data_IF_944624319532
#
_entry.id   IF_944624319532
#
_cell.length_a   1.000
_cell.length_b   1.000
_cell.length_c   1.000
_cell.angle_alpha   90.00
_cell.angle_beta   90.00
_cell.angle_gamma   90.00
#
_symmetry.space_group_name_H-M   'P 1'
#
loop_
_entity.id
_entity.type
_entity.pdbx_description
1 polymer ?
#
# COMPACT_ATOMS: atom_id res chain seq x y z
N UNK A 1 -9.39 -0.49 28.17
CA UNK A 1 -8.73 -0.50 27.32
C UNK A 1 -7.63 -0.77 26.49
N UNK A 2 -7.33 -1.76 25.50
CA UNK A 2 -5.97 -2.12 24.93
C UNK A 2 -5.50 -0.73 23.95
N UNK A 3 -4.56 -0.21 23.97
CA UNK A 3 -4.16 0.57 22.72
C UNK A 3 -3.05 0.51 22.04
N UNK A 4 -3.05 1.03 20.89
CA UNK A 4 -2.29 0.32 20.05
C UNK A 4 -1.56 1.72 18.70
N UNK A 5 -0.49 1.86 18.60
CA UNK A 5 0.37 3.09 18.58
C UNK A 5 0.49 2.60 16.88
N UNK A 6 0.07 3.20 16.07
CA UNK A 6 0.46 2.98 14.71
C UNK A 6 1.64 4.11 13.71
N UNK A 7 2.48 3.28 13.68
CA UNK A 7 3.46 4.61 13.28
C UNK A 7 3.45 4.70 11.94
N UNK A 8 3.47 5.17 10.70
CA UNK A 8 3.35 5.37 9.07
C UNK A 8 3.81 6.27 8.59
N UNK A 9 4.06 6.60 7.04
CA UNK A 9 5.01 7.60 6.61
C UNK A 9 4.19 7.69 5.41
N UNK A 10 3.21 6.44 5.41
CA UNK A 10 1.60 6.94 4.07
C UNK A 10 0.31 6.76 4.80
N UNK A 11 -0.49 8.14 4.85
CA UNK A 11 -1.61 8.40 5.18
C UNK A 11 -2.14 9.43 4.75
N UNK A 12 -3.22 9.36 4.99
CA UNK A 12 -4.28 10.54 4.33
C UNK A 12 -3.52 12.08 4.16
N UNK A 13 -3.71 12.54 3.03
CA UNK A 13 -4.43 12.61 1.98
C UNK A 13 -4.02 11.83 0.42
N UNK A 14 -2.47 10.95 0.87
CA UNK A 14 -2.13 9.92 -0.22
C UNK A 14 -3.35 9.15 -0.40
N UNK A 15 -3.30 8.84 -1.70
CA UNK A 15 -3.73 7.49 -2.21
C UNK A 15 -3.87 6.57 -2.86
N UNK A 16 -3.21 5.70 -1.74
CA UNK A 16 -2.51 4.12 -2.65
C UNK A 16 -2.65 3.43 -1.13
N UNK A 17 -2.78 1.67 -1.75
CA UNK A 17 -3.23 0.56 -1.39
C UNK A 17 -2.69 0.61 0.42
N UNK A 18 -1.56 0.91 0.58
CA UNK A 18 -0.83 1.18 2.30
C UNK A 18 -2.10 1.76 3.22
N UNK A 19 -2.78 3.00 2.20
CA UNK A 19 -2.82 4.30 3.36
C UNK A 19 -4.43 3.87 3.52
N UNK A 20 -5.22 3.01 1.98
CA UNK A 20 -6.45 2.22 1.98
C UNK A 20 -6.52 1.05 3.32
N UNK A 21 -5.66 0.00 3.05
CA UNK A 21 -5.22 -0.61 3.86
C UNK A 21 -4.86 -0.50 5.54
N UNK A 22 -4.11 0.56 5.71
CA UNK A 22 -3.85 1.01 7.61
C UNK A 22 -5.48 2.19 8.22
N UNK A 23 -5.68 2.69 7.20
CA UNK A 23 -7.07 3.51 7.65
C UNK A 23 -8.44 2.19 7.60
N UNK A 24 -8.15 1.38 6.82
CA UNK A 24 -9.74 -0.25 7.66
C UNK A 24 -9.18 -0.81 8.99
N UNK A 25 -7.68 -1.01 8.89
CA UNK A 25 -7.45 -1.75 9.82
C UNK A 25 -7.63 -1.04 11.25
N UNK A 26 -7.48 0.14 11.11
CA UNK A 26 -7.58 1.53 12.16
C UNK A 26 -8.96 1.04 12.78
N UNK A 27 -9.68 1.68 11.54
CA UNK A 27 -11.44 1.52 11.57
C UNK A 27 -12.05 0.26 12.32
N UNK A 28 -11.34 -1.07 11.54
CA UNK A 28 -11.73 -2.14 12.33
C UNK A 28 -11.39 -2.84 13.78
N UNK A 29 -10.11 -2.29 13.92
CA UNK A 29 -9.66 -1.96 15.46
C UNK A 29 -10.15 -1.41 16.45
N UNK A 30 -10.53 -0.49 16.45
CA UNK A 30 -11.63 0.74 16.99
C UNK A 30 -12.89 0.45 17.13
N UNK A 31 -13.59 -0.28 16.13
CA UNK A 31 -15.12 -1.52 16.11
C UNK A 31 -14.53 -2.27 17.35
N UNK A 32 -13.49 -3.14 17.28
CA UNK A 32 -13.67 -4.01 18.20
C UNK A 32 -13.01 -3.68 19.59
N UNK A 33 -13.26 -2.21 19.93
CA UNK A 33 -13.14 -1.69 21.14
C UNK A 33 -11.58 -1.73 21.79
N UNK A 34 -10.57 -1.72 20.65
CA UNK A 34 -9.43 -1.27 21.01
C UNK A 34 -9.30 0.67 20.61
N UNK A 35 -8.53 1.43 21.73
CA UNK A 35 -7.93 2.58 21.48
C UNK A 35 -6.60 2.38 20.08
N UNK A 36 -6.89 3.27 19.43
CA UNK A 36 -5.52 3.52 18.41
C UNK A 36 -5.43 4.85 18.39
N UNK A 37 -4.18 5.05 18.08
CA UNK A 37 -3.32 6.35 17.80
C UNK A 37 -2.80 6.16 16.79
N UNK A 38 -2.59 7.22 15.61
CA UNK A 38 -1.62 6.92 14.82
C UNK A 38 -0.90 8.07 14.44
N UNK A 39 0.32 7.87 14.27
CA UNK A 39 1.27 9.06 13.96
C UNK A 39 1.64 8.76 12.98
N UNK A 40 1.46 10.00 12.05
CA UNK A 40 1.61 10.11 10.59
C UNK A 40 2.17 11.66 10.20
N UNK A 41 2.88 11.68 9.17
CA UNK A 41 3.45 12.91 8.41
C UNK A 41 2.56 14.39 8.43
N UNK A 42 1.29 13.78 8.19
CA UNK A 42 0.47 15.28 8.54
C UNK A 42 0.22 16.20 10.46
N UNK A 43 1.29 14.95 11.24
CA UNK A 43 1.48 15.96 12.54
C UNK A 43 3.22 16.82 12.48
N UNK A 44 3.78 16.60 11.22
CA UNK A 44 5.14 17.45 11.35
C UNK A 44 5.33 18.19 10.37
N UNK A 45 6.15 19.16 10.20
CA UNK A 45 6.71 19.70 9.35
C UNK A 45 6.76 18.49 7.66
N UNK A 46 6.88 18.86 7.04
CA UNK A 46 6.82 17.65 5.97
C UNK A 46 7.45 18.86 4.52
N UNK A 47 8.02 17.95 3.67
CA UNK A 47 8.48 18.64 2.08
C UNK A 47 7.88 17.21 0.69
N UNK A 48 7.28 18.03 0.03
CA UNK A 48 6.91 16.99 -1.23
C UNK A 48 7.68 15.96 -1.56
N UNK A 49 7.81 14.92 -1.84
CA UNK A 49 8.54 13.88 -2.61
C UNK A 49 8.85 14.29 -4.16
N UNK A 50 9.87 14.88 -4.59
CA UNK A 50 10.07 15.10 -5.86
C UNK A 50 9.19 13.87 -6.83
N UNK A 51 8.69 14.18 -8.20
CA UNK A 51 8.09 13.37 -8.98
C UNK A 51 7.05 12.59 -8.37
N UNK A 52 6.54 12.66 -6.92
CA UNK A 52 5.28 12.15 -6.10
C UNK A 52 5.02 13.69 -5.48
N UNK A 53 4.33 14.08 -5.58
CA UNK A 53 4.02 15.48 -4.72
C UNK A 53 2.92 15.57 -3.49
N UNK A 54 2.18 14.41 -4.26
CA UNK A 54 0.83 13.40 -2.88
C UNK A 54 1.89 12.79 -2.35
N UNK A 55 3.11 12.83 -1.80
CA UNK A 55 4.08 11.30 -0.57
C UNK A 55 4.54 13.05 -0.06
N UNK A 56 4.07 13.26 1.76
CA UNK A 56 4.72 14.25 1.95
C UNK A 56 5.86 13.46 2.95
N UNK A 57 7.32 13.25 2.94
CA UNK A 57 7.90 13.43 4.01
C UNK A 57 8.34 13.85 5.25
N UNK A 58 8.33 13.52 6.50
CA UNK A 58 8.15 14.84 7.31
C UNK A 58 9.90 14.54 7.73
N UNK A 59 10.42 15.87 8.32
CA UNK A 59 11.86 15.94 8.27
C UNK A 59 12.02 16.71 9.57
N UNK A 60 11.49 16.70 10.57
CA UNK A 60 11.13 16.99 12.06
C UNK A 60 10.94 16.02 12.85
N UNK A 61 11.56 14.51 12.27
CA UNK A 61 10.95 13.10 13.26
C UNK A 61 11.52 13.31 14.08
N UNK A 62 12.48 13.60 14.72
CA UNK A 62 12.86 13.97 16.29
C UNK A 62 11.78 14.34 17.06
N UNK A 63 11.07 14.83 16.85
CA UNK A 63 9.53 14.80 17.80
C UNK A 63 8.97 13.96 17.83
N UNK A 64 8.97 12.94 16.97
CA UNK A 64 8.41 11.51 17.05
C UNK A 64 8.43 10.72 18.66
N UNK A 65 9.71 11.16 19.26
CA UNK A 65 9.60 10.24 20.55
C UNK A 65 8.73 10.79 21.52
N UNK A 66 8.48 12.39 21.70
CA UNK A 66 7.20 13.58 22.32
C UNK A 66 5.79 12.39 22.43
N UNK A 67 6.01 12.10 20.88
CA UNK A 67 4.14 11.92 20.78
C UNK A 67 4.16 10.54 21.02
N UNK A 68 5.64 9.26 20.86
CA UNK A 68 5.05 8.14 21.61
C UNK A 68 4.85 8.39 22.96
N UNK A 69 5.73 8.90 23.63
CA UNK A 69 5.34 8.55 25.22
C UNK A 69 4.25 9.30 25.64
N UNK A 70 3.74 10.38 24.80
CA UNK A 70 1.99 10.59 25.26
C UNK A 70 1.29 9.56 24.79
N UNK A 71 1.21 8.80 23.81
CA UNK A 71 0.59 7.85 23.49
C UNK A 71 -0.12 6.94 24.57
N UNK A 72 1.33 7.04 25.32
CA UNK A 72 1.44 5.90 26.39
C UNK A 72 -0.27 4.32 25.64
N UNK A 73 0.80 3.72 24.60
CA UNK A 73 0.68 2.96 24.11
C UNK A 73 1.26 1.67 24.90
N UNK A 74 -0.16 0.06 24.80
CA UNK A 74 0.45 -1.03 24.97
C UNK A 74 1.40 -1.10 23.81
N UNK A 75 0.95 -1.33 22.60
CA UNK A 75 1.61 -2.14 21.30
C UNK A 75 1.87 -0.84 20.51
N UNK A 76 2.56 -1.54 20.02
CA UNK A 76 3.69 -0.64 18.56
C UNK A 76 3.61 -1.23 17.02
N UNK A 77 2.85 -0.73 16.58
CA UNK A 77 3.26 -1.02 14.85
C UNK A 77 3.60 -0.17 13.86
N UNK A 78 4.54 -0.58 13.17
CA UNK A 78 5.21 0.67 12.42
C UNK A 78 4.92 -0.20 11.10
N UNK A 79 4.22 0.87 10.31
CA UNK A 79 3.75 0.44 8.89
C UNK A 79 4.67 0.18 7.69
N UNK A 80 5.38 1.52 7.50
CA UNK A 80 6.48 1.55 6.79
C UNK A 80 7.61 1.89 6.81
N UNK A 81 8.69 1.82 5.88
CA UNK A 81 10.33 1.76 6.20
C UNK A 81 10.84 3.29 6.07
N UNK A 82 9.86 4.75 6.31
CA UNK A 82 10.00 6.11 6.21
C UNK A 82 10.47 6.57 7.17
N UNK A 83 10.99 8.00 6.93
CA UNK A 83 12.04 8.54 8.32
C UNK A 83 11.38 8.48 9.91
N UNK A 84 9.71 8.18 9.47
CA UNK A 84 9.17 8.58 11.09
C UNK A 84 9.07 7.11 11.03
N UNK A 85 8.87 5.77 10.21
CA UNK A 85 9.34 3.91 10.87
C UNK A 85 10.88 4.01 11.17
N UNK A 86 11.61 4.22 10.24
CA UNK A 86 12.97 4.52 11.06
C UNK A 86 13.40 4.66 12.34
N UNK A 87 12.48 6.15 12.96
CA UNK A 87 12.83 6.55 14.22
C UNK A 87 12.00 5.99 15.02
N UNK A 88 10.98 5.44 14.68
CA UNK A 88 10.05 4.69 15.74
C UNK A 88 10.84 3.19 15.67
N UNK A 89 11.19 2.81 15.20
CA UNK A 89 12.17 1.14 15.23
C UNK A 89 13.11 1.96 16.25
N UNK A 90 13.87 3.13 15.90
CA UNK A 90 15.04 2.91 17.08
C UNK A 90 14.70 3.49 18.53
N UNK A 91 13.66 4.04 18.17
CA UNK A 91 12.97 4.66 19.97
C UNK A 91 12.49 3.17 20.29
N UNK A 92 12.43 1.78 19.19
CA UNK A 92 11.38 0.49 20.07
C UNK A 92 12.82 -0.18 20.61
N UNK A 93 13.97 -0.04 19.81
CA UNK A 93 14.92 -0.90 20.54
C UNK A 93 15.66 -0.33 21.58
N UNK A 94 16.09 1.37 21.42
CA UNK A 94 16.75 1.90 22.69
C UNK A 94 16.16 1.34 23.81
N UNK A 95 14.69 1.20 24.16
CA UNK A 95 13.34 1.42 25.07
C UNK A 95 13.10 -0.08 25.12
N UNK A 96 13.49 -1.45 24.63
CA UNK A 96 13.41 -2.78 24.83
C UNK A 96 11.57 -3.02 24.33
N UNK A 97 10.94 -2.23 23.67
CA UNK A 97 9.57 -2.33 23.46
C UNK A 97 9.65 -3.35 22.26
N UNK A 98 8.85 -4.78 21.96
CA UNK A 98 8.44 -5.12 21.24
C UNK A 98 8.00 -4.40 20.37
N UNK A 99 7.56 -4.75 18.60
CA UNK A 99 6.86 -4.05 17.98
C UNK A 99 7.05 -4.99 16.88
N UNK A 100 5.64 -4.90 15.92
CA UNK A 100 5.24 -5.19 14.73
C UNK A 100 5.77 -4.52 13.37
N UNK A 101 5.70 -4.99 12.44
CA UNK A 101 6.17 -4.31 10.99
C UNK A 101 5.10 -4.86 10.11
N UNK A 102 5.35 -4.71 9.01
CA UNK A 102 4.78 -4.69 7.87
C UNK A 102 5.03 -4.70 6.30
N UNK A 103 5.79 -5.63 5.58
CA UNK A 103 5.95 -5.57 4.15
C UNK A 103 5.06 -5.43 3.40
N UNK A 104 4.55 -4.17 2.51
CA UNK A 104 3.43 -3.82 1.85
C UNK A 104 3.94 -3.76 0.69
N UNK A 105 4.95 -3.90 0.31
CA UNK A 105 5.04 -4.07 -1.65
C UNK A 105 6.31 -4.72 -1.49
N UNK A 106 7.08 -5.02 -3.16
CA UNK A 106 8.48 -5.72 -3.56
C UNK A 106 9.03 -4.00 -3.23
N UNK A 107 9.37 -3.81 -2.25
CA UNK A 107 10.16 -2.30 -2.55
C UNK A 107 11.70 -2.18 -3.11
N UNK A 108 12.15 -3.53 -3.00
CA UNK A 108 13.36 -3.85 -3.38
C UNK A 108 13.73 -3.17 -5.33
N UNK A 109 12.77 -4.14 -5.31
CA UNK A 109 12.67 -4.42 -7.00
C UNK A 109 11.83 -2.91 -7.78
N UNK A 110 10.71 -2.11 -6.94
CA UNK A 110 10.18 -0.66 -6.73
C UNK A 110 11.52 0.38 -6.97
N UNK A 111 12.62 0.17 -6.18
CA UNK A 111 13.81 1.15 -6.01
C UNK A 111 14.60 0.94 -6.80
N UNK A 112 15.07 -0.38 -7.13
CA UNK A 112 15.82 -0.94 -8.60
C UNK A 112 15.09 -0.10 -9.62
N UNK A 113 13.65 -0.59 -9.91
CA UNK A 113 13.43 -0.18 -11.45
C UNK A 113 13.21 1.74 -11.39
N UNK A 114 13.22 2.37 -10.48
CA UNK A 114 13.26 3.53 -10.10
C UNK A 114 14.45 4.24 -10.23
N UNK A 115 15.42 3.95 -9.11
CA UNK A 115 16.52 4.84 -8.67
C UNK A 115 17.94 4.23 -9.16
N UNK A 116 17.93 2.92 -9.37
CA UNK A 116 18.59 2.15 -10.00
C UNK A 116 19.91 1.69 -8.65
N UNK A 117 18.98 1.77 -8.19
CA UNK A 117 19.75 1.31 -6.57
C UNK A 117 19.82 -0.25 -6.76
N UNK A 118 20.92 -0.97 -6.19
CA UNK A 118 21.01 -2.67 -6.47
C UNK A 118 19.98 -3.05 -5.26
N UNK A 119 19.47 -4.24 -5.45
CA UNK A 119 18.72 -4.64 -5.11
C UNK A 119 19.18 -5.41 -4.18
N UNK A 120 20.36 -5.99 -3.68
CA UNK A 120 21.08 -6.64 -2.31
C UNK A 120 21.28 -5.17 -1.56
N UNK A 121 21.46 -4.15 -1.52
CA UNK A 121 21.74 -2.80 -0.75
C UNK A 121 20.20 -2.51 0.13
N UNK A 122 19.41 -2.72 -1.06
CA UNK A 122 17.80 -2.17 -0.56
C UNK A 122 17.52 -3.70 0.15
N UNK A 123 17.61 -4.58 0.00
CA UNK A 123 16.96 -5.96 0.47
C UNK A 123 18.23 -5.85 2.16
N UNK A 124 19.31 -5.24 1.97
CA UNK A 124 20.00 -5.34 3.28
C UNK A 124 19.26 -4.19 3.91
N UNK A 125 18.93 -3.35 3.74
CA UNK A 125 18.17 -2.25 4.24
C UNK A 125 17.00 -2.75 4.80
N UNK A 126 15.85 -3.57 4.16
CA UNK A 126 14.70 -3.95 4.33
C UNK A 126 15.03 -5.25 5.69
N UNK A 127 16.14 -6.12 5.33
CA UNK A 127 16.10 -7.11 6.82
C UNK A 127 16.42 -6.14 7.92
N UNK A 128 17.59 -5.46 7.55
CA UNK A 128 18.00 -4.40 9.16
C UNK A 128 16.93 -3.83 9.49
N UNK A 129 15.66 -3.26 9.15
CA UNK A 129 14.81 -2.88 9.34
C UNK A 129 13.60 -3.88 10.24
N UNK A 130 13.33 -4.53 9.63
CA UNK A 130 12.29 -6.06 10.05
C UNK A 130 12.72 -6.89 11.10
N UNK A 131 13.58 -7.21 10.34
CA UNK A 131 14.58 -8.80 11.60
C UNK A 131 14.66 -8.14 13.06
N UNK A 132 14.54 -7.14 13.22
CA UNK A 132 14.44 -6.84 14.75
C UNK A 132 12.83 -6.62 15.31
N UNK A 133 12.44 -6.69 14.02
CA UNK A 133 10.73 -6.70 14.88
C UNK A 133 10.48 -7.78 15.26
N UNK A 134 9.29 -8.19 16.71
CA UNK A 134 8.93 -9.14 17.10
C UNK A 134 8.27 -10.05 16.15
N UNK A 135 7.41 -9.30 15.00
CA UNK A 135 7.17 -9.81 13.79
C UNK A 135 6.52 -8.91 12.69
N UNK A 136 7.13 -9.38 11.31
CA UNK A 136 6.44 -8.83 10.51
C UNK A 136 5.83 -9.84 9.94
N UNK A 137 4.73 -8.32 9.55
CA UNK A 137 3.35 -9.14 8.48
C UNK A 137 3.53 -9.05 7.08
N UNK A 138 3.37 -10.16 6.35
CA UNK A 138 3.28 -10.31 4.75
C UNK A 138 2.32 -10.40 4.26
N UNK A 139 1.75 -10.69 3.40
CA UNK A 139 0.60 -10.46 2.78
C UNK A 139 0.08 -12.01 2.09
N UNK A 140 1.23 -12.75 1.37
CA UNK A 140 0.57 -13.75 0.82
C UNK A 140 1.93 -14.77 1.11
N UNK A 141 1.70 -16.30 0.95
CA UNK A 141 2.90 -17.55 1.39
C UNK A 141 3.92 -17.57 0.24
N UNK A 142 3.39 -17.39 -1.01
CA UNK A 142 4.68 -16.99 -1.85
C UNK A 142 5.69 -16.14 -1.53
N UNK A 143 5.18 -14.46 -1.16
CA UNK A 143 6.17 -13.59 -0.88
C UNK A 143 6.85 -14.00 -0.02
N UNK A 144 6.15 -14.48 1.15
CA UNK A 144 6.73 -15.09 2.68
C UNK A 144 7.87 -15.71 2.52
N UNK A 145 7.90 -17.10 1.56
CA UNK A 145 8.83 -17.77 1.09
C UNK A 145 10.11 -17.07 0.37
N UNK A 146 9.76 -16.38 -0.42
CA UNK A 146 10.60 -15.03 -1.36
C UNK A 146 11.58 -14.63 0.11
N UNK A 147 11.05 -13.96 0.80
CA UNK A 147 11.63 -13.35 2.11
C UNK A 147 12.05 -14.20 2.82
N UNK A 148 11.60 -15.55 3.40
CA UNK A 148 12.49 -16.40 4.03
C UNK A 148 14.08 -16.74 3.43
N UNK A 149 13.98 -16.85 2.20
CA UNK A 149 15.05 -17.52 1.03
C UNK A 149 15.98 -16.55 1.23
N UNK A 150 15.28 -14.86 1.14
CA UNK A 150 16.27 -13.99 1.42
C UNK A 150 16.49 -13.57 2.82
N UNK A 151 16.54 -14.42 3.64
CA UNK A 151 17.00 -14.15 4.93
C UNK A 151 16.17 -13.57 6.04
N UNK A 152 14.72 -13.10 5.96
CA UNK A 152 13.91 -12.39 6.66
C UNK A 152 13.00 -13.14 7.55
N UNK A 153 13.08 -12.99 8.89
CA UNK A 153 12.79 -13.52 9.99
C UNK A 153 11.26 -13.04 10.94
N UNK A 154 10.63 -13.95 11.59
CA UNK A 154 9.90 -13.89 12.39
C UNK A 154 8.28 -13.32 11.63
N UNK A 155 8.02 -13.61 9.84
CA UNK A 155 7.40 -13.93 9.01
C UNK A 155 6.01 -14.30 9.34
N UNK A 156 4.72 -13.01 9.55
CA UNK A 156 3.47 -13.89 9.72
C UNK A 156 2.68 -13.34 9.13
N UNK A 157 1.92 -14.43 8.56
CA UNK A 157 0.88 -14.36 7.41
C UNK A 157 -0.22 -13.44 7.42
N UNK A 158 -0.56 -11.97 6.87
CA UNK A 158 -1.54 -11.23 7.47
C UNK A 158 -2.14 -11.02 5.96
N UNK A 159 -3.45 -11.98 5.58
CA UNK A 159 -4.28 -11.41 4.18
C UNK A 159 -4.88 -10.36 4.48
N UNK A 160 -5.32 -9.66 3.52
CA UNK A 160 -5.95 -8.33 3.54
C UNK A 160 -7.51 -9.01 2.69
N UNK A 161 -8.31 -7.99 3.18
CA UNK A 161 -9.75 -8.00 3.10
C UNK A 161 -9.86 -6.88 1.82
N UNK A 162 -11.63 -7.38 1.91
CA UNK A 162 -12.41 -6.35 1.14
C UNK A 162 -13.96 -5.96 1.91
N UNK A 163 -14.52 -4.97 1.86
CA UNK A 163 -15.69 -5.04 2.21
C UNK A 163 -16.66 -5.89 1.25
N UNK A 164 -17.57 -7.12 1.87
CA UNK A 164 -18.17 -7.56 1.53
C UNK A 164 -19.91 -7.42 1.10
N UNK A 165 -19.62 -5.82 1.56
CA UNK A 165 -21.04 -5.27 1.78
C UNK A 165 -21.23 -4.29 0.52
N UNK A 166 -20.11 -3.77 -0.48
CA UNK A 166 -19.83 -3.26 -1.13
C UNK A 166 -19.57 -4.11 -2.71
N UNK A 167 -18.45 -4.90 -2.28
CA UNK A 167 -18.16 -5.75 -3.17
C UNK A 167 -18.88 -7.79 -3.15
N UNK A 168 -19.71 -7.56 -3.63
CA UNK A 168 -20.17 -8.61 -3.70
C UNK A 168 -20.57 -9.42 -5.18
N UNK A 169 -20.55 -10.63 -5.48
CA UNK A 169 -20.73 -11.31 -6.63
C UNK A 169 -22.28 -11.08 -7.24
N UNK A 170 -22.04 -10.81 -8.41
CA UNK A 170 -24.02 -10.63 -9.46
C UNK A 170 -24.05 -11.92 -9.31
N UNK A 171 -25.03 -12.50 -8.59
CA UNK A 171 -26.00 -13.57 -8.91
C UNK A 171 -26.47 -13.99 -10.30
N UNK A 172 -26.62 -13.12 -11.11
CA UNK A 172 -27.31 -12.91 -12.71
C UNK A 172 -26.31 -12.73 -13.31
N UNK A 173 -24.78 -13.12 -13.00
CA UNK A 173 -23.76 -12.46 -14.09
C UNK A 173 -23.65 -11.08 -14.28
N UNK A 174 -22.31 -10.64 -14.08
CA UNK A 174 -22.11 -9.27 -14.88
C UNK A 174 -22.96 -8.98 -15.92
N UNK A 175 -22.85 -7.68 -16.80
CA UNK A 175 -23.16 -7.29 -17.95
C UNK A 175 -22.32 -7.49 -19.24
N UNK A 176 -20.73 -7.85 -18.55
CA UNK A 176 -19.91 -8.29 -19.23
C UNK A 176 -19.64 -7.80 -20.52
N UNK A 177 -19.48 -6.01 -20.02
CA UNK A 177 -19.23 -4.83 -21.19
C UNK A 177 -18.32 -4.81 -21.60
N UNK A 178 -17.21 -4.64 -20.68
CA UNK A 178 -15.50 -4.59 -21.11
C UNK A 178 -14.50 -4.79 -20.33
N UNK A 179 -13.32 -5.63 -20.88
CA UNK A 179 -12.52 -5.09 -20.10
C UNK A 179 -11.95 -4.05 -18.75
N UNK A 180 -11.43 -4.44 -17.67
CA UNK A 180 -11.39 -3.88 -16.98
C UNK A 180 -10.01 -3.82 -16.17
N UNK A 181 -9.60 -2.44 -15.92
CA UNK A 181 -8.17 -2.14 -15.21
C UNK A 181 -8.53 -1.22 -14.28
N UNK A 182 -8.09 -1.60 -12.97
CA UNK A 182 -8.30 -0.58 -11.64
C UNK A 182 -7.08 -0.43 -11.33
N UNK A 183 -6.72 0.63 -11.07
CA UNK A 183 -5.09 0.96 -10.12
C UNK A 183 -4.52 2.16 -10.55
N UNK A 184 -3.58 2.56 -10.17
CA UNK A 184 -2.57 3.74 -10.66
C UNK A 184 -1.93 3.86 -11.97
N UNK A 185 -2.11 4.62 -12.61
CA UNK A 185 -2.02 5.20 -13.75
C UNK A 185 -0.69 5.03 -13.91
N UNK A 186 0.42 3.89 -13.83
CA UNK A 186 1.96 4.61 -14.19
C UNK A 186 2.63 3.58 -14.72
N UNK A 187 3.94 3.59 -15.38
CA UNK A 187 4.56 2.98 -15.89
C UNK A 187 4.96 1.39 -14.94
N UNK A 188 5.32 2.10 -13.56
CA UNK A 188 5.38 0.81 -12.62
C UNK A 188 4.55 -0.40 -12.32
N UNK A 189 3.09 -0.30 -13.00
CA UNK A 189 1.94 -0.91 -13.09
C UNK A 189 1.91 -1.77 -14.50
N UNK A 190 2.85 -1.44 -15.38
CA UNK A 190 2.98 -2.01 -16.63
C UNK A 190 1.44 -2.29 -17.49
N UNK A 191 0.63 -1.20 -17.31
CA UNK A 191 -0.38 -0.64 -17.83
C UNK A 191 -0.72 -0.93 -19.33
N UNK A 192 0.66 -0.25 -19.58
CA UNK A 192 0.41 -0.37 -21.43
C UNK A 192 0.35 -1.80 -22.23
N UNK A 193 0.70 -3.14 -21.32
CA UNK A 193 0.09 -4.12 -21.69
C UNK A 193 -0.81 -4.44 -21.81
N UNK A 194 -1.99 -3.81 -21.15
CA UNK A 194 -3.27 -3.77 -21.08
C UNK A 194 -3.76 -3.12 -22.27
N UNK A 195 -3.49 -1.89 -22.48
CA UNK A 195 -3.93 -1.05 -23.35
C UNK A 195 -3.50 -0.97 -24.54
N UNK A 196 -2.67 -2.04 -24.95
CA UNK A 196 -2.01 -2.83 -25.87
C UNK A 196 -2.70 -3.97 -26.79
N UNK A 197 -3.15 -4.97 -25.72
CA UNK A 197 -3.42 -5.85 -25.64
C UNK A 197 -5.08 -5.98 -27.03
N UNK A 198 -4.73 -6.63 -28.28
CA UNK A 198 -6.62 -6.63 -28.97
C UNK A 198 -7.43 -7.22 -27.92
N UNK A 199 -8.25 -6.75 -28.28
CA UNK A 199 -9.66 -7.19 -28.16
C UNK A 199 -11.18 -6.19 -28.84
N UNK A 200 -11.96 -6.88 -28.58
CA UNK A 200 -13.45 -6.94 -29.39
C UNK A 200 -14.23 -6.09 -27.87
N UNK A 201 -13.78 -6.95 -27.09
CA UNK A 201 -14.89 -5.51 -26.28
C UNK A 201 -13.71 -4.45 -25.67
N UNK A 202 -14.78 -2.94 -25.46
CA UNK A 202 -14.09 -1.75 -24.57
C UNK A 202 -13.36 -2.02 -23.70
N UNK A 203 -12.02 -1.11 -23.95
CA UNK A 203 -11.37 -0.86 -22.28
C UNK A 203 -11.67 -0.12 -21.96
N UNK A 204 -11.70 0.11 -20.56
CA UNK A 204 -12.11 0.86 -19.16
C UNK A 204 -10.52 0.69 -18.13
N UNK A 205 -10.17 1.86 -17.88
CA UNK A 205 -9.51 2.26 -16.91
C UNK A 205 -9.98 3.41 -15.60
N UNK A 206 -9.84 2.41 -14.29
CA UNK A 206 -10.55 3.34 -13.24
C UNK A 206 -8.72 3.78 -11.95
N UNK A 207 -9.22 4.79 -12.55
CA UNK A 207 -7.72 5.36 -11.69
C UNK A 207 -7.29 6.34 -12.31
N UNK A 208 -6.05 6.81 -11.50
CA UNK A 208 -5.01 8.11 -12.05
C UNK A 208 -3.84 8.09 -11.65
N UNK A 209 -3.17 9.13 -12.02
CA UNK A 209 -1.55 8.74 -11.84
C UNK A 209 -0.86 9.39 -12.90
N UNK A 210 0.28 9.73 -12.87
CA UNK A 210 1.13 10.11 -13.93
C UNK A 210 1.59 10.43 -15.44
N UNK A 211 1.25 8.84 -15.57
CA UNK A 211 0.80 8.71 -17.17
C UNK A 211 -0.38 8.85 -17.57
N UNK A 212 -1.31 8.93 -16.78
CA UNK A 212 -2.88 9.04 -17.13
C UNK A 212 -2.92 10.23 -18.81
N UNK A 213 -2.59 11.22 -19.06
CA UNK A 213 -2.63 12.17 -19.80
C UNK A 213 -1.71 11.71 -20.96
N UNK A 214 -0.83 10.77 -20.91
CA UNK A 214 0.11 10.76 -21.91
C UNK A 214 -0.56 9.45 -23.07
N UNK A 215 -0.73 8.05 -21.73
CA UNK A 215 -1.90 7.38 -22.37
C UNK A 215 -3.28 7.52 -22.90
N UNK A 216 -4.16 8.15 -22.37
CA UNK A 216 -5.04 8.50 -22.87
C UNK A 216 -4.99 9.79 -24.24
N UNK A 217 -3.60 10.24 -24.42
CA UNK A 217 -3.57 10.68 -26.34
C UNK A 217 -3.33 9.77 -26.47
N UNK A 218 -2.39 8.50 -26.67
CA UNK A 218 -1.91 7.24 -27.13
C UNK A 218 -3.27 6.62 -27.62
N UNK A 219 -4.02 6.16 -26.47
CA UNK A 219 -4.81 4.96 -26.79
C UNK A 219 -6.48 5.99 -26.81
N UNK A 220 -6.98 6.56 -28.08
CA UNK A 220 -7.78 7.47 -27.45
C UNK A 220 -9.49 6.90 -27.38
N UNK A 221 -9.10 5.10 -27.61
CA UNK A 221 -10.36 4.42 -28.02
C UNK A 221 -10.36 3.80 -26.71
N UNK A 222 -9.86 4.17 -25.49
CA UNK A 222 -9.31 3.42 -24.15
C UNK A 222 -10.49 4.22 -23.42
N UNK A 223 -11.35 4.08 -22.67
CA UNK A 223 -12.26 4.83 -21.41
C UNK A 223 -11.78 4.84 -20.24
N UNK A 224 -10.85 6.39 -19.77
CA UNK A 224 -10.24 6.61 -18.61
C UNK A 224 -10.88 7.35 -18.26
N UNK A 225 -11.67 6.65 -17.04
CA UNK A 225 -12.94 7.14 -16.21
C UNK A 225 -12.41 7.98 -15.00
N UNK A 226 -11.13 7.87 -14.33
CA UNK A 226 -9.93 8.71 -13.37
C UNK A 226 -10.52 7.62 -12.08
N UNK A 227 -10.85 8.28 -10.78
CA UNK A 227 -10.67 7.79 -9.35
C UNK A 227 -12.23 7.11 -9.36
N UNK A 228 -12.61 6.10 -9.01
CA UNK A 228 -13.59 5.73 -8.34
C UNK A 228 -13.76 4.95 -7.20
N UNK A 229 -14.27 5.23 -6.10
CA UNK A 229 -14.35 4.19 -4.71
C UNK A 229 -16.16 3.72 -4.23
N UNK A 230 -15.69 2.53 -3.37
CA UNK A 230 -17.03 2.01 -2.62
C UNK A 230 -18.30 1.91 -3.66
N UNK A 231 -19.17 2.19 -3.96
CA UNK A 231 -20.24 1.08 -4.24
C UNK A 231 -19.84 1.86 -6.25
N UNK A 232 -19.64 2.66 -6.32
CA UNK A 232 -19.22 3.33 -7.82
C UNK A 232 -18.15 1.78 -8.62
N UNK A 233 -17.33 2.16 -7.54
CA UNK A 233 -16.05 0.93 -7.84
C UNK A 233 -16.85 -0.55 -8.24
N UNK A 234 -17.02 -0.91 -7.32
CA UNK A 234 -18.00 -2.23 -6.85
C UNK A 234 -18.69 -2.57 -8.37
N UNK A 235 -19.49 -1.34 -8.78
CA UNK A 235 -20.42 -1.78 -10.26
C UNK A 235 -19.07 -1.68 -11.21
N UNK A 236 -18.06 -0.86 -11.44
CA UNK A 236 -17.48 -0.78 -12.76
C UNK A 236 -16.86 -2.42 -12.75
N UNK A 237 -16.57 -3.40 -11.30
CA UNK A 237 -16.10 -4.48 -11.78
C UNK A 237 -17.02 -5.00 -11.75
N UNK A 238 -18.57 -4.76 -11.23
CA UNK A 238 -19.43 -6.28 -11.61
C UNK A 238 -20.21 -6.08 -13.34
N UNK A 239 -19.60 -4.81 -13.69
CA UNK A 239 -19.94 -4.92 -15.40
C UNK A 239 -19.15 -5.52 -16.30
N UNK A 240 -17.75 -5.49 -15.56
CA UNK A 240 -16.57 -6.29 -16.40
C UNK A 240 -16.42 -6.97 -16.89
N UNK A 241 -16.44 -7.66 -18.55
CA UNK A 241 -16.35 -9.22 -18.39
C UNK A 241 -15.14 -9.75 -17.96
N UNK A 242 -14.05 -9.13 -17.90
CA UNK A 242 -12.77 -9.45 -16.90
C UNK A 242 -12.08 -8.38 -16.65
N UNK A 243 -11.48 -8.60 -15.15
CA UNK A 243 -10.58 -7.71 -14.68
C UNK A 243 -8.66 -8.26 -15.14
N UNK A 244 -8.10 -7.17 -16.07
CA UNK A 244 -6.72 -7.42 -16.11
C UNK A 244 -5.86 -6.61 -15.26
N UNK A 245 -4.91 -7.20 -14.32
CA UNK A 245 -3.79 -6.56 -13.63
C UNK A 245 -2.57 -6.89 -14.11
N UNK A 246 -1.46 -6.15 -15.10
CA UNK A 246 -0.94 -6.60 -16.24
C UNK A 246 0.46 -6.23 -14.56
N UNK A 247 0.68 -5.97 -13.60
CA UNK A 247 1.21 -5.26 -12.78
C UNK A 247 2.62 -6.26 -12.31
N UNK A 248 3.91 -6.50 -12.41
CA UNK A 248 4.90 -6.83 -11.69
C UNK A 248 5.29 -6.85 -10.83
N UNK A 249 5.12 -5.39 -9.87
CA UNK A 249 5.43 -4.81 -8.60
C UNK A 249 4.63 -5.26 -7.30
N UNK A 250 3.18 -6.02 -7.56
CA UNK A 250 2.66 -5.82 -6.62
C UNK A 250 2.37 -7.03 -6.01
N UNK A 251 2.78 -6.73 -4.67
CA UNK A 251 2.62 -8.24 -3.55
C UNK A 251 1.15 -9.38 -3.55
N UNK A 252 0.11 -7.75 -3.42
CA UNK A 252 -1.28 -8.65 -3.24
C UNK A 252 -2.48 -8.25 -4.38
N UNK A 253 -1.83 -6.40 -4.58
CA UNK A 253 -2.99 -5.65 -5.37
C UNK A 253 -3.75 -5.30 -4.81
N UNK A 254 -4.33 -4.48 -4.27
CA UNK A 254 -5.26 -4.12 -3.65
C UNK A 254 -6.28 -3.16 -4.68
N UNK A 255 -6.86 -3.33 -5.07
CA UNK A 255 -7.46 -2.46 -6.23
C UNK A 255 -8.86 -2.43 -6.30
#
# INVERSE_FOLDING_TARGET
MKKILIITDAWEPQVNGVVTTMTTVVQKLREKNFAVDVIHPGMFHTFPLPNYPEISVAWNFWDLKKKIEKSNADFMHISVEGPLGVTGRHYCLEHEIPYTTCIHTKFPEYVYERFGIGLDVTKGLLKWFHNSAAKTLVNTESHKAELEDDGFTDLVLWSRGFDEKIFYPCPEGGKQKYLLYVGRVAVEKNIEEFLKMPSELPKVVVGGGPSLKSYARKYPDVDFVGFKKGKELADYYRDAACFVFPSLTDTFGIV
#
